data_IF_218632479973
#
_entry.id   IF_218632479973
#
_cell.length_a   1.000
_cell.length_b   1.000
_cell.length_c   1.000
_cell.angle_alpha   90.00
_cell.angle_beta   90.00
_cell.angle_gamma   90.00
#
_symmetry.space_group_name_H-M   'P 1'
#
loop_
_entity.id
_entity.type
_entity.pdbx_description
1 polymer ?
#
# COMPACT_ATOMS: atom_id res chain seq x y z
N UNK A 1 -40.69 -6.62 9.51
CA UNK A 1 -40.10 -6.36 10.32
C UNK A 1 -39.43 -4.98 11.18
N UNK A 2 -38.96 -4.29 10.60
CA UNK A 2 -38.21 -2.88 10.55
C UNK A 2 -39.14 -2.04 11.67
N UNK A 3 -40.59 -2.10 11.30
CA UNK A 3 -41.65 -1.95 12.17
C UNK A 3 -42.02 -2.30 13.69
N UNK A 4 -41.61 -3.15 13.66
CA UNK A 4 -41.93 -3.79 14.82
C UNK A 4 -40.75 -3.67 16.02
N UNK A 5 -39.40 -3.53 15.40
CA UNK A 5 -37.84 -3.26 16.49
C UNK A 5 -38.40 -1.95 16.96
N UNK A 6 -38.86 -0.54 15.78
CA UNK A 6 -39.28 0.64 16.44
C UNK A 6 -40.09 0.56 17.48
N UNK A 7 -41.14 0.03 17.48
CA UNK A 7 -42.33 -0.41 18.43
C UNK A 7 -42.17 -0.79 19.98
N UNK A 8 -40.95 -2.11 19.79
CA UNK A 8 -40.78 -2.80 21.21
C UNK A 8 -39.09 -1.64 21.65
N UNK A 9 -38.74 -0.84 21.58
CA UNK A 9 -37.80 -0.41 21.66
C UNK A 9 -36.80 -1.84 21.79
N UNK A 10 -36.17 -2.67 21.59
CA UNK A 10 -35.38 -3.43 21.03
C UNK A 10 -33.99 -3.08 20.51
N UNK A 11 -33.67 -3.01 21.40
CA UNK A 11 -31.58 -2.96 21.10
C UNK A 11 -30.99 -4.20 20.97
N UNK A 12 -30.79 -4.53 19.45
CA UNK A 12 -29.55 -5.60 19.40
C UNK A 12 -28.69 -5.89 20.22
N UNK A 13 -28.67 -6.64 20.98
CA UNK A 13 -27.03 -6.80 22.08
C UNK A 13 -26.07 -6.91 20.83
N UNK A 14 -25.12 -6.26 21.17
CA UNK A 14 -24.55 -6.97 19.82
C UNK A 14 -23.35 -7.78 20.15
N UNK A 15 -23.19 -8.20 21.00
CA UNK A 15 -23.28 -9.68 21.37
C UNK A 15 -23.62 -11.00 21.19
N UNK A 16 -24.76 -11.11 20.95
CA UNK A 16 -26.25 -11.71 20.60
C UNK A 16 -26.24 -11.75 18.75
N UNK A 17 -25.78 -10.77 18.31
CA UNK A 17 -25.87 -10.44 16.83
C UNK A 17 -24.63 -10.77 16.46
N UNK A 18 -23.40 -10.90 16.96
CA UNK A 18 -21.86 -11.37 16.88
C UNK A 18 -21.86 -12.68 17.18
N UNK A 19 -23.06 -13.42 17.67
CA UNK A 19 -22.91 -14.96 18.46
C UNK A 19 -23.79 -15.18 17.02
N UNK A 20 -25.02 -14.68 16.80
CA UNK A 20 -26.13 -15.25 16.08
C UNK A 20 -25.56 -15.60 14.14
N UNK A 21 -24.44 -14.58 13.98
CA UNK A 21 -23.65 -14.59 12.63
C UNK A 21 -22.25 -15.14 13.20
N UNK A 22 -21.42 -16.10 13.60
CA UNK A 22 -21.03 -17.14 13.85
C UNK A 22 -21.70 -18.66 14.04
N UNK A 23 -22.82 -18.40 14.48
CA UNK A 23 -23.80 -19.50 13.66
C UNK A 23 -24.59 -19.56 12.45
N UNK A 24 -25.23 -18.69 12.13
CA UNK A 24 -24.92 -18.76 10.85
C UNK A 24 -23.75 -19.16 9.64
N UNK A 25 -22.53 -18.92 9.45
CA UNK A 25 -21.15 -19.18 9.31
C UNK A 25 -20.89 -20.10 9.51
N UNK A 26 -21.78 -21.43 10.18
CA UNK A 26 -21.58 -23.00 9.96
C UNK A 26 -21.05 -23.52 8.86
N UNK A 27 -21.06 -22.59 7.68
CA UNK A 27 -20.11 -23.08 6.62
C UNK A 27 -19.56 -21.59 5.98
N UNK A 28 -17.98 -21.83 6.47
CA UNK A 28 -17.40 -20.68 6.69
C UNK A 28 -17.51 -19.66 5.41
N UNK A 29 -18.30 -18.20 5.78
CA UNK A 29 -18.30 -17.23 4.54
C UNK A 29 -16.58 -17.15 4.10
N UNK A 30 -16.70 -16.90 2.37
CA UNK A 30 -15.89 -17.06 1.49
C UNK A 30 -15.58 -15.66 1.34
N UNK A 31 -14.47 -15.11 1.32
CA UNK A 31 -14.33 -13.66 0.60
C UNK A 31 -13.21 -13.64 -0.12
N UNK A 32 -13.21 -12.88 -1.24
CA UNK A 32 -12.46 -13.03 -2.59
C UNK A 32 -11.12 -11.75 -2.22
N UNK A 33 -9.84 -12.10 -2.89
CA UNK A 33 -8.67 -11.22 -3.32
C UNK A 33 -8.67 -11.13 -4.77
N UNK A 34 -8.97 -9.92 -4.85
CA UNK A 34 -8.42 -9.43 -6.57
C UNK A 34 -7.35 -9.15 -6.41
N UNK A 35 -6.41 -9.53 -7.66
CA UNK A 35 -5.56 -9.26 -8.16
C UNK A 35 -5.38 -8.95 -9.46
N UNK A 36 -4.62 -8.09 -10.17
CA UNK A 36 -4.31 -7.87 -11.64
C UNK A 36 -3.03 -8.69 -12.32
N UNK A 37 -3.21 -9.32 -12.85
CA UNK A 37 -2.22 -9.99 -14.03
C UNK A 37 -1.34 -9.25 -14.67
N UNK A 38 -0.19 -9.11 -14.14
CA UNK A 38 0.57 -8.35 -14.76
C UNK A 38 1.82 -9.15 -15.74
N UNK A 39 1.99 -9.07 -16.99
CA UNK A 39 3.13 -9.87 -17.40
C UNK A 39 4.25 -9.05 -17.05
N UNK A 40 5.44 -10.45 -16.80
CA UNK A 40 6.69 -9.99 -16.13
C UNK A 40 7.30 -9.42 -16.12
N UNK A 41 7.24 -8.63 -16.95
CA UNK A 41 8.57 -7.73 -18.44
C UNK A 41 8.23 -6.01 -17.70
N UNK A 42 8.18 -5.72 -16.86
CA UNK A 42 8.34 -4.63 -16.30
C UNK A 42 8.78 -4.50 -14.47
N UNK A 43 9.23 -3.22 -14.45
CA UNK A 43 9.51 -2.60 -13.27
C UNK A 43 9.13 -2.56 -11.73
N UNK A 44 8.08 -3.91 -11.97
CA UNK A 44 7.12 -3.84 -10.68
C UNK A 44 8.24 -4.44 -9.71
N UNK A 45 8.72 -4.31 -9.08
CA UNK A 45 9.68 -5.51 -8.10
C UNK A 45 9.05 -5.88 -7.03
N UNK A 46 8.98 -6.73 -6.32
CA UNK A 46 8.86 -7.77 -4.97
C UNK A 46 7.45 -7.25 -3.95
N UNK A 47 8.01 -5.48 -4.49
CA UNK A 47 6.96 -4.45 -3.35
C UNK A 47 5.87 -4.70 -4.21
N UNK A 48 5.13 -4.74 -5.43
CA UNK A 48 3.94 -4.58 -6.35
C UNK A 48 2.88 -5.80 -5.47
N UNK A 49 3.43 -6.54 -4.84
CA UNK A 49 2.29 -7.16 -3.80
C UNK A 49 2.54 -6.73 -2.78
N UNK A 50 1.81 -5.63 -3.00
CA UNK A 50 1.93 -4.75 -1.53
C UNK A 50 0.86 -4.81 -0.17
N UNK A 51 0.22 -6.58 0.09
CA UNK A 51 -0.27 -6.90 0.88
C UNK A 51 0.12 -8.48 0.52
N UNK A 52 0.65 -9.52 1.38
CA UNK A 52 0.91 -10.85 1.07
C UNK A 52 -0.52 -11.49 1.79
N UNK A 53 -0.60 -12.11 0.56
CA UNK A 53 -2.09 -13.42 0.66
C UNK A 53 -2.25 -14.05 2.09
N UNK A 54 -1.02 -14.72 2.50
CA UNK A 54 -1.03 -15.42 3.58
C UNK A 54 -1.05 -14.52 4.93
N UNK A 55 -0.56 -13.11 5.10
CA UNK A 55 -1.13 -12.43 6.30
C UNK A 55 -2.78 -12.20 6.28
N UNK A 56 -3.77 -11.92 4.68
CA UNK A 56 -4.68 -11.20 4.38
C UNK A 56 -5.26 -13.26 4.81
N UNK A 57 -4.91 -14.24 4.60
CA UNK A 57 -5.74 -15.22 5.18
C UNK A 57 -5.50 -15.77 7.01
N UNK A 58 -4.29 -15.61 7.00
CA UNK A 58 -4.06 -15.36 8.72
C UNK A 58 -5.35 -14.86 9.51
N UNK A 59 -5.43 -13.37 8.97
CA UNK A 59 -6.46 -12.65 9.66
C UNK A 59 -7.74 -12.87 9.36
N UNK A 60 -8.13 -12.92 8.49
CA UNK A 60 -9.59 -13.44 7.36
C UNK A 60 -9.87 -14.87 8.42
N UNK A 61 -9.15 -16.03 9.01
CA UNK A 61 -9.29 -17.34 9.39
C UNK A 61 -9.66 -16.62 10.88
N UNK A 62 -9.25 -15.36 11.52
CA UNK A 62 -9.90 -15.03 12.85
C UNK A 62 -11.24 -14.52 12.87
N UNK A 63 -12.20 -14.23 11.81
CA UNK A 63 -13.71 -13.94 11.87
C UNK A 63 -13.86 -14.84 10.90
N UNK A 64 -13.25 -15.98 10.87
CA UNK A 64 -14.09 -17.52 9.88
C UNK A 64 -14.16 -17.16 8.83
N UNK A 65 -13.51 -16.21 7.90
CA UNK A 65 -13.80 -16.29 6.20
C UNK A 65 -12.80 -16.93 6.20
N UNK A 66 -12.47 -17.80 4.72
CA UNK A 66 -11.79 -18.74 4.31
C UNK A 66 -11.70 -17.03 3.01
N UNK A 67 -10.36 -17.33 2.26
CA UNK A 67 -10.28 -16.90 1.06
C UNK A 67 -9.87 -17.45 0.07
N UNK A 68 -10.44 -16.95 -1.18
CA UNK A 68 -10.02 -17.39 -2.71
C UNK A 68 -9.39 -16.00 -3.68
N UNK A 69 -8.02 -16.65 -4.06
CA UNK A 69 -7.47 -15.67 -4.82
C UNK A 69 -7.83 -15.70 -6.36
N UNK A 70 -8.42 -14.49 -6.90
CA UNK A 70 -8.44 -14.37 -8.36
C UNK A 70 -7.70 -12.91 -8.69
N UNK A 71 -7.27 -13.41 -10.29
CA UNK A 71 -6.20 -12.47 -11.08
C UNK A 71 -7.09 -12.25 -12.24
N UNK A 72 -7.41 -10.62 -12.13
CA UNK A 72 -7.88 -10.48 -13.50
C UNK A 72 -6.62 -10.00 -14.86
N UNK A 73 -7.27 -10.81 -15.84
CA UNK A 73 -5.89 -11.04 -16.70
C UNK A 73 -5.22 -12.51 -17.20
N UNK A 74 -5.77 -12.57 -16.38
CA UNK A 74 -4.79 -14.21 -16.32
C UNK A 74 -6.15 -15.18 -16.64
N UNK A 75 -6.03 -16.16 -17.52
CA UNK A 75 -6.56 -17.10 -18.66
C UNK A 75 -8.06 -16.44 -18.49
N UNK A 76 -7.93 -15.16 -19.59
CA UNK A 76 -8.94 -14.56 -19.84
C UNK A 76 -10.38 -14.30 -19.10
N UNK A 77 -9.90 -13.91 -18.10
CA UNK A 77 -10.57 -13.70 -16.38
C UNK A 77 -11.01 -12.01 -16.57
N UNK A 78 -12.45 -11.56 -17.17
CA UNK A 78 -12.80 -10.30 -17.14
C UNK A 78 -13.30 -9.70 -15.91
N UNK A 79 -13.41 -8.52 -15.77
CA UNK A 79 -14.32 -7.80 -14.94
C UNK A 79 -15.70 -8.46 -14.69
N UNK A 80 -16.34 -8.80 -15.91
CA UNK A 80 -17.57 -9.58 -15.84
C UNK A 80 -17.90 -10.61 -15.67
N UNK A 81 -17.21 -11.90 -16.41
CA UNK A 81 -16.70 -13.12 -16.00
C UNK A 81 -16.48 -13.30 -14.13
N UNK A 82 -15.56 -12.10 -13.93
CA UNK A 82 -15.19 -12.67 -11.76
C UNK A 82 -16.51 -12.12 -11.66
N UNK A 83 -17.24 -11.10 -11.75
CA UNK A 83 -18.92 -10.96 -10.73
C UNK A 83 -19.82 -12.56 -11.16
N UNK A 84 -19.44 -12.59 -11.93
CA UNK A 84 -20.47 -13.92 -12.28
C UNK A 84 -19.98 -15.19 -11.39
N UNK A 85 -19.03 -15.52 -11.33
CA UNK A 85 -18.10 -16.66 -10.67
C UNK A 85 -18.32 -16.26 -8.97
N UNK A 86 -18.16 -14.80 -8.79
CA UNK A 86 -18.66 -14.35 -7.02
C UNK A 86 -19.60 -14.85 -6.83
N UNK A 87 -20.66 -14.14 -7.64
CA UNK A 87 -22.29 -13.98 -6.89
C UNK A 87 -22.58 -16.13 -7.42
N UNK A 88 -21.86 -17.06 -7.98
CA UNK A 88 -22.68 -18.22 -8.24
C UNK A 88 -21.64 -19.06 -7.21
N UNK A 89 -20.78 -18.94 -6.62
CA UNK A 89 -20.12 -19.25 -5.53
C UNK A 89 -20.48 -18.18 -4.13
N UNK A 90 -21.77 -17.52 -3.68
CA UNK A 90 -21.83 -17.38 -2.48
C UNK A 90 -20.99 -15.90 -2.15
N UNK A 91 -19.90 -15.86 -2.28
CA UNK A 91 -19.25 -14.52 -2.10
C UNK A 91 -19.53 -13.41 -2.25
N UNK A 92 -19.95 -12.43 -1.14
CA UNK A 92 -20.04 -11.14 -0.85
C UNK A 92 -18.83 -9.92 -0.18
N UNK A 93 -17.92 -10.70 0.39
CA UNK A 93 -16.63 -9.99 0.30
C UNK A 93 -15.53 -9.81 -0.48
N UNK A 94 -15.07 -8.45 -0.97
CA UNK A 94 -14.06 -8.35 -1.60
C UNK A 94 -13.44 -7.78 -1.23
N UNK A 95 -11.52 -7.97 -1.26
CA UNK A 95 -10.61 -7.13 -1.08
C UNK A 95 -9.91 -7.03 -1.98
N UNK A 96 -10.02 -5.67 -2.67
CA UNK A 96 -9.42 -5.08 -4.11
C UNK A 96 -8.04 -4.92 -3.94
N UNK A 97 -6.85 -5.67 -4.54
CA UNK A 97 -5.83 -5.00 -4.32
C UNK A 97 -5.49 -3.76 -5.28
N UNK A 98 -4.34 -2.68 -5.31
CA UNK A 98 -4.34 -1.64 -6.36
C UNK A 98 -4.01 -2.29 -8.00
N UNK A 99 -4.39 -1.92 -8.75
CA UNK A 99 -4.53 -2.21 -10.07
C UNK A 99 -3.90 -1.00 -10.71
N UNK A 100 -3.78 -1.24 -12.11
CA UNK A 100 -3.36 -0.78 -13.44
C UNK A 100 -4.28 0.33 -13.62
N UNK A 101 -3.94 1.79 -14.37
CA UNK A 101 -5.16 2.22 -15.26
C UNK A 101 -5.59 1.67 -16.28
N UNK A 102 -5.04 0.83 -16.76
CA UNK A 102 -5.60 -0.32 -18.04
C UNK A 102 -6.49 -0.87 -17.67
N UNK A 103 -6.52 -1.81 -16.68
CA UNK A 103 -7.71 -2.85 -16.18
C UNK A 103 -8.97 -1.51 -15.48
N UNK A 104 -9.46 -1.36 -15.51
CA UNK A 104 -10.73 -0.51 -15.00
C UNK A 104 -11.23 -0.58 -13.81
N UNK A 105 -11.05 -0.83 -12.92
CA UNK A 105 -11.89 -1.23 -11.74
C UNK A 105 -13.65 -0.79 -11.44
N UNK A 106 -13.72 0.00 -12.41
CA UNK A 106 -14.43 0.71 -12.46
C UNK A 106 -15.73 -0.36 -13.19
N UNK A 107 -14.93 -0.91 -14.41
CA UNK A 107 -15.69 -2.10 -14.91
C UNK A 107 -16.47 -3.53 -13.93
N UNK A 108 -16.23 -3.69 -12.52
CA UNK A 108 -16.60 -4.16 -11.66
C UNK A 108 -17.56 -4.02 -11.07
N UNK A 109 -18.82 -4.58 -11.26
CA UNK A 109 -19.96 -4.16 -10.55
C UNK A 109 -20.09 -4.36 -8.74
N UNK A 110 -20.14 -3.44 -8.32
CA UNK A 110 -19.53 -3.45 -6.89
C UNK A 110 -20.95 -3.94 -6.07
N UNK A 111 -21.99 -3.86 -6.81
CA UNK A 111 -23.61 -3.37 -6.58
C UNK A 111 -23.91 -4.77 -4.97
N UNK A 112 -23.49 -5.52 -5.75
CA UNK A 112 -24.09 -6.45 -4.34
C UNK A 112 -22.65 -7.69 -3.34
N UNK A 113 -21.42 -6.28 -3.57
CA UNK A 113 -20.53 -6.88 -2.52
C UNK A 113 -20.66 -6.13 -1.82
N UNK A 114 -20.22 -6.10 -0.16
CA UNK A 114 -19.09 -5.60 0.63
C UNK A 114 -17.49 -5.29 0.08
N UNK A 115 -16.97 -4.37 -0.21
CA UNK A 115 -15.79 -4.40 -0.89
C UNK A 115 -14.54 -3.03 0.14
N UNK A 116 -13.56 -3.66 -0.03
CA UNK A 116 -12.39 -2.81 0.65
C UNK A 116 -11.19 -2.82 -0.57
N UNK A 117 -9.97 -1.96 -0.18
CA UNK A 117 -9.62 -1.87 -1.33
C UNK A 117 -8.00 -1.17 -0.11
N UNK A 118 -6.85 -1.66 -1.07
CA UNK A 118 -5.55 -1.61 0.13
C UNK A 118 -5.02 -0.10 -1.06
N UNK A 119 -4.20 1.14 -0.03
CA UNK A 119 -3.56 1.90 0.03
C UNK A 119 -4.23 3.24 -0.82
N UNK A 120 -3.35 3.88 -1.62
CA UNK A 120 -4.02 5.15 -2.37
C UNK A 120 -4.13 5.03 -3.73
N UNK A 121 -4.17 3.43 -4.09
CA UNK A 121 -3.95 3.70 -5.30
C UNK A 121 -5.60 3.14 -6.42
N UNK A 122 -6.49 3.26 -5.57
CA UNK A 122 -7.82 3.22 -6.22
C UNK A 122 -8.92 4.24 -6.21
N UNK A 123 -8.83 5.30 -7.62
CA UNK A 123 -9.40 6.48 -7.12
C UNK A 123 -10.83 6.42 -7.82
N UNK A 124 -11.52 5.46 -8.57
CA UNK A 124 -12.89 4.99 -9.27
C UNK A 124 -12.51 3.72 -9.30
N UNK A 125 -13.65 3.47 -8.84
CA UNK A 125 -14.55 3.75 -8.04
C UNK A 125 -14.32 3.88 -6.55
N UNK A 126 -14.43 4.79 -5.37
CA UNK A 126 -14.14 5.19 -4.49
C UNK A 126 -14.36 3.95 -2.89
N UNK A 127 -13.89 3.04 -2.79
CA UNK A 127 -14.05 2.00 -1.72
C UNK A 127 -13.34 2.58 -0.39
N UNK A 128 -13.57 2.09 0.59
CA UNK A 128 -12.79 1.68 1.57
C UNK A 128 -11.42 1.12 1.82
N UNK A 129 -10.51 2.02 2.67
CA UNK A 129 -9.37 1.75 2.03
C UNK A 129 -8.60 1.40 3.23
N UNK A 130 -7.51 0.19 3.49
CA UNK A 130 -6.81 0.23 4.50
C UNK A 130 -5.09 0.61 3.71
N UNK A 131 -4.21 0.89 4.20
CA UNK A 131 -2.81 1.23 3.79
C UNK A 131 -2.32 1.93 4.83
N UNK A 132 -0.58 1.76 4.33
CA UNK A 132 0.12 2.50 4.82
C UNK A 132 0.67 4.35 5.28
N UNK A 133 0.34 4.50 6.65
CA UNK A 133 0.71 6.22 6.30
C UNK A 133 2.03 6.59 5.91
N UNK A 134 1.81 6.58 3.95
CA UNK A 134 3.32 6.72 3.25
C UNK A 134 3.77 8.36 3.69
N UNK A 135 2.84 9.55 3.77
CA UNK A 135 3.50 10.61 4.55
C UNK A 135 4.33 10.41 5.95
N UNK A 136 3.39 9.77 6.85
CA UNK A 136 4.30 9.49 8.15
C UNK A 136 5.28 8.67 8.02
N UNK A 137 5.89 7.94 7.49
CA UNK A 137 6.88 7.00 7.03
C UNK A 137 7.99 7.96 6.11
N UNK A 138 7.07 9.07 5.85
CA UNK A 138 8.05 10.26 5.15
C UNK A 138 8.91 11.06 5.68
N UNK A 139 7.99 11.19 6.86
CA UNK A 139 8.30 12.35 7.84
C UNK A 139 9.68 11.68 9.24
N UNK A 140 9.09 10.42 9.29
CA UNK A 140 10.03 9.60 9.77
C UNK A 140 11.08 9.26 9.04
N UNK A 141 11.19 9.04 7.80
CA UNK A 141 12.74 8.35 7.49
C UNK A 141 13.52 10.02 7.86
N UNK A 142 13.01 11.16 7.37
CA UNK A 142 13.38 12.23 7.84
C UNK A 142 14.18 12.58 9.37
N UNK A 143 12.96 12.47 9.83
CA UNK A 143 13.44 12.67 11.60
C UNK A 143 14.83 11.59 11.73
N UNK A 144 14.59 10.50 11.20
CA UNK A 144 15.87 9.63 11.41
C UNK A 144 17.18 9.89 10.88
N UNK A 145 17.19 10.03 9.83
CA UNK A 145 18.35 10.24 8.59
C UNK A 145 19.43 11.76 9.73
N UNK A 146 18.33 12.94 9.90
CA UNK A 146 18.86 14.08 10.43
C UNK A 146 19.28 13.35 11.80
N UNK A 147 18.54 12.42 12.70
CA UNK A 147 19.16 12.67 14.02
C UNK A 147 20.58 11.42 13.66
N UNK A 148 20.76 10.67 12.86
CA UNK A 148 21.64 10.04 12.20
C UNK A 148 22.73 10.67 11.80
N UNK A 149 22.89 12.36 11.22
CA UNK A 149 23.54 13.39 10.61
C UNK A 149 24.01 13.70 9.64
N UNK A 150 22.82 13.14 8.37
CA UNK A 150 22.54 13.15 7.44
C UNK A 150 21.85 14.73 7.05
N UNK A 151 22.39 15.44 6.38
CA UNK A 151 21.73 16.65 5.95
C UNK A 151 21.00 17.08 4.96
N UNK A 152 21.87 16.37 3.47
CA UNK A 152 21.08 16.64 2.16
C UNK A 152 20.33 15.36 2.13
N UNK A 153 19.18 15.38 2.10
CA UNK A 153 18.11 14.09 2.10
C UNK A 153 17.37 14.25 0.45
N UNK A 154 18.07 13.50 -0.14
CA UNK A 154 17.18 13.38 -1.57
C UNK A 154 16.33 12.15 -1.62
N UNK A 155 14.86 12.85 -2.40
CA UNK A 155 14.16 11.88 -2.38
C UNK A 155 13.59 11.33 -3.97
N UNK A 156 14.59 10.23 -4.19
CA UNK A 156 13.60 9.64 -5.97
C UNK A 156 13.22 8.88 -5.86
N UNK A 157 11.69 8.96 -6.34
CA UNK A 157 10.15 8.31 -6.58
C UNK A 157 9.64 8.67 -7.88
N UNK A 158 9.24 6.81 -8.38
CA UNK A 158 8.94 7.03 -9.88
C UNK A 158 7.06 7.55 -10.00
N UNK A 159 7.41 8.12 -11.23
CA UNK A 159 6.16 9.34 -11.55
C UNK A 159 4.98 8.09 -11.75
N UNK A 160 5.05 7.03 -11.78
CA UNK A 160 4.09 6.07 -11.19
C UNK A 160 3.44 6.24 -9.76
N UNK A 161 3.99 5.62 -8.89
CA UNK A 161 4.29 6.02 -7.64
C UNK A 161 3.85 7.34 -6.82
N UNK A 162 4.21 8.28 -7.27
CA UNK A 162 3.42 9.96 -6.84
C UNK A 162 2.35 10.33 -7.74
N UNK A 163 2.02 9.58 -8.75
CA UNK A 163 0.61 9.56 -9.45
C UNK A 163 -0.29 8.80 -8.80
N UNK A 164 0.76 7.87 -8.15
CA UNK A 164 -0.39 6.85 -7.13
C UNK A 164 -1.01 7.03 -5.93
N UNK A 165 0.17 7.64 -5.14
CA UNK A 165 -0.06 7.92 -3.63
C UNK A 165 -1.25 9.39 -3.50
N UNK A 166 -1.29 10.25 -4.57
CA UNK A 166 -1.97 10.76 -4.29
C UNK A 166 -1.72 12.32 -3.62
N UNK A 167 -0.53 12.19 -4.07
CA UNK A 167 0.39 13.55 -3.46
C UNK A 167 0.43 13.49 -1.69
N UNK A 168 0.46 12.21 -1.42
CA UNK A 168 0.70 12.06 -0.04
C UNK A 168 2.46 12.06 0.40
N UNK A 169 3.14 11.27 -0.61
CA UNK A 169 4.62 11.49 -0.56
C UNK A 169 5.05 13.18 -0.99
N UNK A 170 4.87 13.64 -1.92
CA UNK A 170 5.31 14.85 -2.55
C UNK A 170 4.72 16.06 -0.94
N UNK A 171 3.70 16.10 -0.95
CA UNK A 171 3.00 17.25 0.16
C UNK A 171 4.06 17.18 1.85
N UNK A 172 4.43 15.29 1.91
CA UNK A 172 5.19 15.66 3.19
C UNK A 172 6.89 15.92 2.76
N UNK A 173 7.44 16.24 1.46
CA UNK A 173 8.54 16.50 1.43
C UNK A 173 8.09 18.00 1.10
N UNK A 174 7.11 18.38 1.16
CA UNK A 174 7.00 19.92 1.20
C UNK A 174 7.15 20.60 2.00
N UNK A 175 6.47 19.66 2.90
CA UNK A 175 6.05 20.37 4.50
C UNK A 175 7.74 20.25 5.12
N UNK A 176 8.55 19.34 4.79
CA UNK A 176 9.65 18.98 5.41
C UNK A 176 10.86 20.25 5.06
N UNK A 177 10.68 20.72 3.69
CA UNK A 177 11.31 21.45 2.78
C UNK A 177 11.36 23.05 3.41
N UNK A 178 10.24 23.21 4.06
CA UNK A 178 9.97 24.29 4.24
C UNK A 178 10.97 24.85 5.80
N UNK A 179 11.17 23.66 6.31
CA UNK A 179 12.14 23.95 8.00
C UNK A 179 13.67 23.01 7.87
N UNK A 180 14.13 23.33 5.96
CA UNK A 180 15.68 23.57 6.06
C UNK A 180 16.39 24.40 5.58
N UNK A 181 17.53 24.77 6.12
CA UNK A 181 18.27 25.46 4.99
C UNK A 181 18.29 25.55 3.83
N UNK A 182 18.63 26.42 2.97
CA UNK A 182 18.10 26.58 1.43
C UNK A 182 19.26 25.57 0.75
N UNK A 183 20.80 25.22 1.46
CA UNK A 183 21.56 24.50 1.22
C UNK A 183 21.64 23.37 1.60
N UNK A 184 20.36 22.56 2.38
CA UNK A 184 20.40 21.32 2.86
C UNK A 184 19.47 20.32 1.78
N UNK A 185 18.58 21.46 1.10
CA UNK A 185 17.61 21.32 0.46
C UNK A 185 18.06 20.67 -0.99
N UNK A 186 17.19 19.31 -0.95
CA UNK A 186 17.56 18.28 -2.26
C UNK A 186 16.14 18.57 -2.95
N UNK A 187 16.34 19.29 -4.37
CA UNK A 187 15.36 18.84 -5.32
C UNK A 187 15.16 18.02 -5.26
N UNK A 188 13.27 17.09 -5.05
CA UNK A 188 12.56 15.71 -5.26
C UNK A 188 12.84 15.10 -6.92
N UNK A 189 13.31 14.23 -7.11
CA UNK A 189 13.03 13.62 -8.09
C UNK A 189 12.24 12.93 -8.65
N UNK A 190 11.31 13.08 -9.63
CA UNK A 190 10.41 12.00 -10.23
C UNK A 190 11.27 11.03 -11.37
N UNK A 191 11.52 9.98 -10.83
CA UNK A 191 11.65 9.28 -12.04
C UNK A 191 10.91 8.75 -13.43
N UNK A 192 11.21 8.43 -14.52
CA UNK A 192 10.53 8.20 -15.86
C UNK A 192 10.02 6.84 -15.55
N UNK A 193 9.42 6.33 -16.29
CA UNK A 193 9.00 4.57 -15.82
C UNK A 193 10.22 3.99 -16.60
N UNK A 194 10.89 3.46 -17.21
CA UNK A 194 11.61 3.38 -18.24
C UNK A 194 12.99 3.10 -17.42
N UNK A 195 13.13 2.24 -16.72
CA UNK A 195 14.19 1.80 -16.09
C UNK A 195 15.85 2.67 -16.44
N UNK A 196 15.91 2.63 -18.15
CA UNK A 196 17.49 3.21 -18.69
C UNK A 196 16.86 4.29 -18.60
N UNK A 197 16.39 5.34 -18.63
CA UNK A 197 15.62 6.65 -18.91
C UNK A 197 16.31 6.84 -17.20
N UNK A 198 15.06 6.08 -16.49
CA UNK A 198 15.75 6.38 -15.32
C UNK A 198 16.91 6.97 -14.55
N UNK A 199 17.73 5.46 -14.80
CA UNK A 199 19.39 5.79 -14.53
C UNK A 199 19.42 7.26 -15.01
N UNK A 200 19.58 7.32 -16.07
CA UNK A 200 20.20 8.30 -16.50
C UNK A 200 19.89 9.73 -16.06
N UNK A 201 18.36 9.67 -15.67
CA UNK A 201 17.78 11.03 -15.16
C UNK A 201 18.31 11.39 -13.44
N UNK A 202 18.64 9.76 -12.64
CA UNK A 202 18.90 9.66 -11.39
C UNK A 202 20.31 9.77 -11.36
N UNK A 203 21.15 9.51 -12.09
CA UNK A 203 22.84 9.62 -12.12
C UNK A 203 23.32 11.28 -12.75
N UNK A 204 22.32 11.74 -13.34
CA UNK A 204 22.31 13.39 -13.54
C UNK A 204 22.07 14.32 -12.20
N UNK A 205 21.19 13.81 -11.92
CA UNK A 205 20.23 14.54 -10.57
C UNK A 205 21.78 14.38 -8.93
N UNK A 206 21.90 13.22 -9.03
CA UNK A 206 22.93 12.96 -8.08
C UNK A 206 24.11 13.56 -7.57
N UNK A 207 24.73 13.67 -9.26
CA UNK A 207 25.88 14.41 -9.92
C UNK A 207 25.50 16.26 -9.50
N UNK A 208 24.37 16.36 -9.69
CA UNK A 208 24.38 17.74 -9.85
C UNK A 208 24.03 18.13 -8.42
N UNK A 209 23.08 17.52 -7.66
CA UNK A 209 22.74 17.82 -6.36
C UNK A 209 23.39 17.31 -5.14
N UNK A 210 24.49 16.41 -5.15
CA UNK A 210 25.26 15.91 -4.17
C UNK A 210 24.30 15.13 -2.89
N UNK A 211 23.54 14.83 -3.36
CA UNK A 211 22.62 14.34 -1.54
C UNK A 211 23.64 13.42 -1.01
N UNK A 212 23.54 13.71 0.55
CA UNK A 212 24.46 12.33 1.18
C UNK A 212 23.69 11.10 1.45
N UNK A 213 22.45 11.26 0.84
CA UNK A 213 21.39 10.03 1.21
C UNK A 213 19.74 9.65 0.05
N UNK A 214 20.19 8.84 -0.16
CA UNK A 214 18.86 8.90 -1.46
C UNK A 214 18.22 7.92 -0.40
N UNK A 215 16.33 8.38 -0.36
CA UNK A 215 15.72 7.98 0.22
C UNK A 215 14.55 7.35 -1.13
N UNK A 216 14.32 6.15 -1.66
CA UNK A 216 13.48 5.77 -2.59
C UNK A 216 12.87 4.13 -2.20
N UNK A 217 11.95 4.07 -3.32
CA UNK A 217 11.09 2.86 -3.48
C UNK A 217 11.80 2.33 -4.47
N UNK A 218 12.60 2.56 -5.52
CA UNK A 218 13.08 1.93 -6.44
C UNK A 218 14.45 1.19 -6.06
N UNK A 219 14.20 -0.39 -6.35
CA UNK A 219 14.66 -1.23 -6.01
C UNK A 219 16.11 -1.11 -6.61
N UNK A 220 16.66 -0.45 -8.36
CA UNK A 220 17.28 -0.33 -9.05
C UNK A 220 17.91 1.23 -8.75
N UNK A 221 18.01 1.48 -7.91
CA UNK A 221 18.16 2.95 -7.40
C UNK A 221 20.26 2.72 -6.46
N UNK A 222 20.86 1.22 -5.79
CA UNK A 222 21.04 0.93 -5.36
C UNK A 222 22.67 0.69 -6.32
N UNK A 223 21.91 -0.09 -7.49
CA UNK A 223 22.56 -0.71 -8.54
C UNK A 223 23.19 0.88 -9.47
N UNK A 224 22.57 1.79 -9.26
CA UNK A 224 22.63 2.77 -10.27
C UNK A 224 23.87 3.74 -9.54
N UNK A 225 23.80 4.03 -8.56
CA UNK A 225 24.86 4.10 -7.48
C UNK A 225 26.60 3.64 -7.27
N UNK A 226 26.12 2.16 -7.45
CA UNK A 226 27.33 1.47 -7.33
C UNK A 226 27.74 2.09 -9.09
N UNK A 227 26.92 1.81 -10.28
CA UNK A 227 27.55 1.98 -11.50
C UNK A 227 28.02 3.41 -11.32
N UNK A 228 27.67 4.20 -10.81
CA UNK A 228 28.42 5.69 -10.88
C UNK A 228 30.04 5.78 -10.33
N UNK A 229 30.24 4.60 -9.61
CA UNK A 229 31.32 4.15 -8.55
C UNK A 229 31.66 5.13 -7.39
N UNK A 230 30.16 5.18 -6.86
CA UNK A 230 30.01 5.66 -5.68
C UNK A 230 29.75 4.24 -4.28
N UNK A 231 30.71 4.46 -3.48
CA UNK A 231 30.45 3.33 -2.62
C UNK A 231 29.30 3.99 -1.29
N UNK A 232 28.34 2.59 -1.05
CA UNK A 232 27.21 3.08 -0.45
C UNK A 232 27.87 2.28 1.11
N UNK A 233 27.80 2.70 1.99
CA UNK A 233 27.09 4.17 2.61
C UNK A 233 28.22 5.30 2.26
N UNK A 234 29.59 4.97 2.22
CA UNK A 234 30.83 6.08 2.05
C UNK A 234 30.49 6.72 1.83
N UNK A 235 29.90 7.00 0.51
CA UNK A 235 30.32 8.03 -0.35
C UNK A 235 28.48 8.78 -0.50
N UNK A 236 28.21 7.70 -0.57
CA UNK A 236 26.08 8.36 -0.59
C UNK A 236 25.60 7.09 0.55
N UNK A 237 24.25 7.49 1.05
CA UNK A 237 23.76 6.01 1.44
C UNK A 237 22.27 6.17 0.84
N UNK A 238 21.48 4.82 1.65
CA UNK A 238 20.33 4.38 0.86
C UNK A 238 19.74 4.34 2.00
N UNK A 239 18.42 4.64 2.33
CA UNK A 239 17.03 4.24 1.99
C UNK A 239 15.81 4.00 1.73
N UNK A 240 15.12 2.64 1.73
CA UNK A 240 14.13 1.50 1.02
C UNK A 240 12.77 2.50 1.71
N UNK A 241 12.26 3.11 0.92
CA UNK A 241 10.91 3.67 1.47
C UNK A 241 9.55 2.66 1.48
N UNK A 242 10.14 1.66 0.99
CA UNK A 242 9.33 0.68 0.97
C UNK A 242 9.95 -1.06 1.26
N UNK A 243 10.96 -0.91 2.84
CA UNK A 243 11.72 -1.82 3.11
C UNK A 243 10.34 -2.97 3.29
N UNK A 244 11.14 -4.26 2.75
CA UNK A 244 10.80 -5.77 3.73
C UNK A 244 12.14 -6.71 4.33
N UNK A 245 11.66 -7.80 4.61
CA UNK A 245 12.47 -8.75 5.48
C UNK A 245 13.58 -9.15 4.71
N UNK A 246 13.57 -8.97 3.32
CA UNK A 246 14.68 -9.72 2.44
C UNK A 246 15.46 -8.72 1.74
N UNK A 247 15.41 -7.37 2.51
CA UNK A 247 16.11 -5.90 2.07
C UNK A 247 17.21 -6.58 3.41
N UNK A 248 18.54 -7.27 3.32
CA UNK A 248 19.26 -6.97 4.48
C UNK A 248 20.23 -6.04 4.68
N UNK A 249 20.58 -5.95 5.35
CA UNK A 249 21.57 -4.72 5.31
C UNK A 249 20.94 -2.91 4.98
N UNK A 250 20.11 -3.37 4.54
CA UNK A 250 19.11 -1.65 3.76
C UNK A 250 18.30 -1.22 5.10
N UNK A 251 18.30 0.19 5.01
CA UNK A 251 17.87 1.03 6.27
C UNK A 251 16.48 1.19 5.76
N UNK A 252 15.38 1.54 6.22
CA UNK A 252 14.12 1.63 5.64
C UNK A 252 12.80 2.12 6.00
N UNK A 253 11.98 2.14 5.67
CA UNK A 253 10.49 2.25 6.35
C UNK A 253 9.71 1.00 5.71
N UNK A 254 9.57 0.70 7.11
CA UNK A 254 8.62 -1.06 7.12
C UNK A 254 7.22 -0.65 7.01
N UNK A 255 6.40 -0.66 6.20
CA UNK A 255 4.75 -0.06 5.91
C UNK A 255 4.03 -1.18 6.45
N UNK A 256 4.66 -1.72 7.45
CA UNK A 256 3.90 -2.84 8.52
C UNK A 256 2.19 -3.95 7.40
N UNK A 257 3.01 -4.16 6.85
CA UNK A 257 1.88 -4.72 5.34
C UNK A 257 0.86 -6.03 6.65
N UNK A 258 2.04 -6.34 6.93
CA UNK A 258 0.73 -7.81 7.79
C UNK A 258 -0.99 -6.66 8.97
N UNK A 259 -0.43 -5.54 9.17
CA UNK A 259 -1.40 -4.73 9.81
C UNK A 259 -2.16 -4.28 8.96
N UNK A 260 -1.36 -3.74 7.97
CA UNK A 260 -2.41 -3.45 6.47
C UNK A 260 -3.45 -4.48 5.91
N UNK A 261 -2.96 -5.78 6.52
CA UNK A 261 -3.80 -6.76 5.84
C UNK A 261 -5.24 -6.88 7.02
N UNK A 262 -5.14 -6.86 8.24
CA UNK A 262 -5.70 -6.85 9.47
C UNK A 262 -7.13 -5.74 9.27
N UNK A 263 -6.05 -4.03 9.00
CA UNK A 263 -7.02 -3.73 8.93
C UNK A 263 -8.22 -3.98 8.20
N UNK A 264 -7.58 -4.22 6.67
CA UNK A 264 -8.51 -4.46 5.44
C UNK A 264 -9.69 -5.53 5.76
N UNK A 265 -9.45 -6.57 6.65
CA UNK A 265 -9.90 -7.55 7.12
C UNK A 265 -10.81 -7.15 7.63
N UNK A 266 -10.65 -6.11 8.81
CA UNK A 266 -11.76 -5.97 9.44
C UNK A 266 -12.60 -4.47 9.03
N UNK A 267 -12.33 -4.05 8.41
CA UNK A 267 -13.04 -3.08 7.80
C UNK A 267 -13.85 -3.86 6.50
N UNK A 268 -13.98 -4.97 6.10
CA UNK A 268 -14.47 -5.33 5.51
C UNK A 268 -15.58 -6.35 5.90
N UNK A 269 -14.82 -7.01 7.13
CA UNK A 269 -16.04 -7.84 8.51
C UNK A 269 -17.30 -7.23 8.75
N UNK A 270 -16.58 -5.51 9.15
CA UNK A 270 -17.72 -4.42 9.93
C UNK A 270 -18.62 -4.91 8.47
N UNK A 271 -18.26 -4.12 7.10
CA UNK A 271 -19.27 -4.28 6.33
C UNK A 271 -19.76 -5.20 6.10
N UNK A 272 -19.53 -6.34 5.75
CA UNK A 272 -20.55 -7.28 5.27
C UNK A 272 -21.82 -7.43 6.74
N UNK A 273 -21.16 -7.43 8.20
CA UNK A 273 -22.06 -7.23 8.88
C UNK A 273 -23.14 -6.60 9.21
N UNK A 274 -22.79 -5.39 8.43
CA UNK A 274 -23.78 -4.20 8.14
C UNK A 274 -24.86 -4.65 7.10
N UNK A 275 -24.60 -5.60 6.36
CA UNK A 275 -24.52 -5.29 4.87
C UNK A 275 -25.01 -3.83 3.82
N UNK A 276 -23.51 -3.35 4.08
CA UNK A 276 -23.23 -2.39 3.33
C UNK A 276 -22.71 -3.11 2.40
N UNK A 277 -23.07 -2.78 1.37
CA UNK A 277 -22.78 -3.19 -0.19
C UNK A 277 -22.77 -1.90 -0.82
N UNK A 278 -21.89 -2.22 -2.54
CA UNK A 278 -22.28 -1.51 -3.26
C UNK A 278 -20.83 -0.24 -3.03
N UNK A 279 -20.56 1.20 -4.18
CA UNK A 279 -19.68 1.64 -3.05
C UNK A 279 -20.53 2.77 -2.45
N UNK A 280 -19.09 2.90 -1.25
CA UNK A 280 -19.85 3.68 -0.43
C UNK A 280 -19.55 5.24 -0.73
N UNK A 281 -21.28 5.74 -0.23
CA UNK A 281 -21.38 7.09 -0.26
C UNK A 281 -20.37 8.02 0.55
N UNK A 282 -19.33 7.64 1.52
CA UNK A 282 -18.50 8.08 1.81
C UNK A 282 -17.45 7.11 2.33
N UNK A 283 -16.14 6.86 1.34
CA UNK A 283 -15.48 5.94 2.00
C UNK A 283 -14.70 6.48 2.89
N UNK A 284 -13.98 5.56 3.61
CA UNK A 284 -13.74 5.60 5.41
C UNK A 284 -12.19 4.96 4.77
N UNK A 285 -11.07 5.61 5.68
CA UNK A 285 -9.78 5.29 5.35
C UNK A 285 -8.81 5.15 6.55
N UNK A 286 -8.22 3.77 6.50
CA UNK A 286 -7.60 3.34 7.74
C UNK A 286 -5.82 3.19 7.66
N UNK A 287 -5.20 4.57 8.27
CA UNK A 287 -3.80 3.91 8.14
C UNK A 287 -3.04 3.50 9.03
N UNK A 288 -1.85 2.93 8.81
CA UNK A 288 -1.42 2.09 9.91
C UNK A 288 0.59 2.73 9.96
N UNK A 289 0.44 3.16 10.87
CA UNK A 289 1.55 4.00 10.81
C UNK A 289 3.18 2.72 10.54
N UNK A 290 3.78 3.43 9.95
CA UNK A 290 5.28 2.65 9.63
C UNK A 290 6.29 2.25 10.29
N UNK A 291 7.34 1.89 10.28
CA UNK A 291 8.26 1.60 11.33
C UNK A 291 9.35 2.26 10.57
N UNK A 292 10.45 2.54 11.35
CA UNK A 292 11.78 2.81 10.43
C UNK A 292 12.96 1.45 11.16
N UNK A 293 13.63 0.94 9.74
CA UNK A 293 14.25 -0.18 10.03
C UNK A 293 15.58 0.25 9.92
N UNK A 294 16.52 -0.49 10.85
CA UNK A 294 17.99 0.50 10.71
C UNK A 294 18.85 -0.38 9.81
N UNK A 295 19.91 -0.30 8.76
CA UNK A 295 20.55 -0.78 8.25
C UNK A 295 22.10 -0.27 7.96
N UNK A 296 22.97 -1.09 7.53
CA UNK A 296 24.33 -0.80 7.15
C UNK A 296 23.98 0.10 5.72
N UNK A 297 23.04 0.46 5.14
CA UNK A 297 23.04 1.40 3.98
C UNK A 297 22.54 2.62 4.36
N UNK A 298 22.78 2.71 5.74
CA UNK A 298 22.68 4.30 6.51
C UNK A 298 22.83 4.73 7.72
N UNK A 299 24.27 3.89 8.29
CA UNK A 299 24.76 4.35 9.75
C UNK A 299 24.77 5.96 10.04
N UNK A 300 25.10 5.99 11.47
CA UNK A 300 25.39 6.80 11.68
C UNK A 300 26.43 7.82 11.19
N UNK A 301 26.49 9.32 10.83
CA UNK A 301 27.50 10.08 10.49
C UNK A 301 28.74 10.24 11.40
N UNK A 302 29.63 9.93 11.57
CA UNK A 302 30.47 10.31 12.95
C UNK A 302 31.35 11.55 11.93
N UNK A 303 30.65 12.68 12.06
CA UNK A 303 31.26 14.40 12.05
C UNK A 303 32.62 14.52 11.52
#
# INVERSE_FOLDING_TARGET
>A
MLSAVRQTGYRLDPRLAQAMRLLKSSGGSTIAVIREHYPQDGLLGPSYQYVGLQDIRTQAASHGFSVDEFWLGRDGLTPRKLVRILKARGIEGLIVSPMSKRLACAEIDFTSFSSVTFGYAMNSPSLHTAGGNVMGGMLLAFERLRALGYRRIGVALTKWIVGRSQSAFTGGLFSLHQDLEPEDRVPFLELPHEVDQGRDVFCSWVTRHAPDVVISMDTHAPVWIKGMGLRMPKDIAFVSHDWVPSMSGIAGIDQRRPHVASAAVDLLAVQMARFERGVPAVPRQVLTPSAWVDGDSAPVRRG
#
